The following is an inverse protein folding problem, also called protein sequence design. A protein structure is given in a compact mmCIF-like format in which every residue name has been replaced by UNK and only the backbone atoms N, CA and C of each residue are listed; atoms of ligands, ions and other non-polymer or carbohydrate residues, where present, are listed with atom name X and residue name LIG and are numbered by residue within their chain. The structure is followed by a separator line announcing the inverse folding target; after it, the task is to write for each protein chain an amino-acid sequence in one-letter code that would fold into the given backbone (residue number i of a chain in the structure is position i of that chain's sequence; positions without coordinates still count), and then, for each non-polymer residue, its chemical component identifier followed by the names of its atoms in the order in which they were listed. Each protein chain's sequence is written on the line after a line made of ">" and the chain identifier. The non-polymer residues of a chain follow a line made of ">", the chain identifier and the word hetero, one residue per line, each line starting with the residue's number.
data_IF_375672545987
#
_entry.id   IF_375672545987
#
_cell.length_a   1.000
_cell.length_b   1.000
_cell.length_c   1.000
_cell.angle_alpha   90.00
_cell.angle_beta   90.00
_cell.angle_gamma   90.00
#
_symmetry.space_group_name_H-M   'P 1'
#
loop_
_entity.id
_entity.type
_entity.pdbx_description
1 polymer ?
#
# COMPACT_ATOMS: atom_id res chain seq x y z
N UNK A 1 -6.93 8.90 8.11
CA UNK A 1 -8.01 7.48 8.10
C UNK A 1 -9.67 8.27 8.02
N UNK A 2 -10.68 7.13 8.15
CA UNK A 2 -12.14 7.08 8.25
C UNK A 2 -11.86 7.33 9.65
N UNK A 3 -13.10 7.85 10.19
CA UNK A 3 -13.49 8.39 11.59
C UNK A 3 -13.97 7.13 12.34
N UNK A 4 -14.03 7.25 13.51
CA UNK A 4 -14.78 5.73 14.00
C UNK A 4 -16.80 5.95 13.78
N UNK A 5 -16.38 7.30 13.74
CA UNK A 5 -18.14 7.65 14.22
C UNK A 5 -18.49 7.33 12.37
N UNK A 6 -18.04 7.38 11.60
CA UNK A 6 -18.16 7.27 10.37
C UNK A 6 -18.28 5.52 10.20
N UNK A 7 -17.38 4.75 10.89
CA UNK A 7 -17.31 3.47 10.84
C UNK A 7 -18.84 3.12 11.02
N UNK A 8 -18.78 3.32 12.25
CA UNK A 8 -19.92 3.04 13.01
C UNK A 8 -21.03 2.88 12.19
N UNK A 9 -21.89 4.35 11.75
CA UNK A 9 -22.81 4.56 11.09
C UNK A 9 -22.94 3.82 9.91
N UNK A 10 -21.65 3.44 9.15
CA UNK A 10 -21.67 2.63 8.04
C UNK A 10 -22.29 1.02 8.50
N UNK A 11 -21.50 0.49 9.09
CA UNK A 11 -22.11 -0.77 10.36
C UNK A 11 -23.09 -0.68 10.51
N UNK A 12 -24.01 0.12 10.93
CA UNK A 12 -25.07 0.39 11.73
C UNK A 12 -26.53 0.23 10.43
N UNK A 13 -25.97 0.30 9.52
CA UNK A 13 -26.84 1.06 8.13
C UNK A 13 -26.55 0.19 7.23
N UNK A 14 -25.80 -1.23 7.56
CA UNK A 14 -25.72 -1.92 5.92
C UNK A 14 -26.75 -2.69 6.16
N UNK A 15 -27.46 -3.21 6.91
CA UNK A 15 -28.38 -4.18 6.80
C UNK A 15 -27.97 -5.29 5.57
N UNK A 16 -28.60 -5.67 4.73
CA UNK A 16 -28.09 -6.89 3.49
C UNK A 16 -27.17 -6.70 3.20
N UNK A 17 -26.44 -5.52 3.10
CA UNK A 17 -25.21 -4.80 2.17
C UNK A 17 -25.57 -2.92 1.45
N UNK A 18 -24.76 -2.75 0.73
CA UNK A 18 -24.66 -1.82 -0.25
C UNK A 18 -24.70 -2.23 -1.70
N UNK A 19 -25.52 -1.70 -2.40
CA UNK A 19 -25.72 -2.26 -3.50
C UNK A 19 -24.61 -1.00 -4.69
N UNK A 20 -24.97 0.26 -4.41
CA UNK A 20 -24.01 1.20 -4.90
C UNK A 20 -23.67 2.38 -4.15
N UNK A 21 -22.15 2.93 -4.42
CA UNK A 21 -21.78 4.23 -3.51
C UNK A 21 -23.17 5.57 -3.04
N UNK A 22 -24.05 5.16 -3.87
CA UNK A 22 -24.86 6.07 -3.71
C UNK A 22 -25.66 5.78 -2.42
N UNK A 23 -26.15 4.89 -2.74
CA UNK A 23 -27.32 4.14 -1.88
C UNK A 23 -26.28 3.72 -0.45
N UNK A 24 -25.37 3.96 -0.22
CA UNK A 24 -23.94 3.58 1.01
C UNK A 24 -24.50 5.56 1.82
N UNK A 25 -23.95 6.17 0.61
CA UNK A 25 -23.90 7.48 0.77
C UNK A 25 -24.73 8.01 2.08
N UNK A 26 -26.25 7.31 0.66
CA UNK A 26 -27.68 8.21 1.80
C UNK A 26 -28.23 7.40 2.68
N UNK A 27 -28.03 5.94 2.87
CA UNK A 27 -28.55 5.14 3.85
C UNK A 27 -27.28 5.14 5.30
N UNK A 28 -25.96 5.14 5.16
CA UNK A 28 -25.14 5.80 6.15
C UNK A 28 -24.47 7.13 6.66
N UNK A 29 -25.28 8.32 5.71
CA UNK A 29 -25.02 9.32 6.13
C UNK A 29 -23.90 9.78 5.87
N UNK A 30 -23.24 9.00 5.28
CA UNK A 30 -21.43 9.51 5.16
C UNK A 30 -20.91 10.83 4.14
N UNK A 31 -20.44 11.32 4.29
CA UNK A 31 -19.89 12.52 3.06
C UNK A 31 -19.15 11.97 2.16
N UNK A 32 -19.49 12.75 0.93
CA UNK A 32 -18.30 12.24 -0.06
C UNK A 32 -17.07 11.97 0.02
N UNK A 33 -16.50 13.03 0.59
CA UNK A 33 -14.80 12.69 1.10
C UNK A 33 -14.86 11.61 1.65
N UNK A 34 -15.27 11.04 2.45
CA UNK A 34 -15.04 9.62 3.19
C UNK A 34 -15.41 8.63 2.43
N UNK A 35 -16.45 8.64 1.06
CA UNK A 35 -16.74 7.92 -0.48
C UNK A 35 -15.57 8.05 -0.95
N UNK A 36 -14.61 8.99 -1.26
CA UNK A 36 -13.87 9.06 -1.97
C UNK A 36 -12.39 8.54 -1.10
N UNK A 37 -11.99 8.39 -0.43
CA UNK A 37 -11.37 8.02 0.90
C UNK A 37 -11.53 5.92 0.81
N UNK A 38 -13.35 5.64 0.60
CA UNK A 38 -13.42 4.42 0.62
C UNK A 38 -12.70 3.62 -0.95
N UNK A 39 -13.19 4.24 -2.05
CA UNK A 39 -12.81 4.32 -3.71
C UNK A 39 -11.33 4.12 -3.60
N UNK A 40 -11.14 5.33 -2.79
CA UNK A 40 -8.93 5.18 -3.26
C UNK A 40 -8.52 3.79 -2.59
N UNK A 41 -9.14 3.74 -0.74
CA UNK A 41 -8.82 1.92 -0.76
C UNK A 41 -9.26 0.99 -1.35
N UNK A 42 -10.08 0.74 -2.75
CA UNK A 42 -10.21 0.20 -3.26
C UNK A 42 -11.69 -0.57 -2.84
N UNK A 43 -12.65 -0.36 -1.44
CA UNK A 43 -13.80 -0.93 -1.01
C UNK A 43 -14.54 -1.62 -1.62
N UNK A 44 -14.97 -1.06 -3.15
CA UNK A 44 -16.33 -0.92 -3.66
C UNK A 44 -16.33 -2.27 -4.84
N UNK A 45 -15.10 -3.06 -4.51
CA UNK A 45 -14.86 -4.31 -5.47
C UNK A 45 -15.95 -5.22 -5.71
N UNK A 46 -16.95 -5.31 -4.47
CA UNK A 46 -18.22 -6.28 -4.04
C UNK A 46 -19.36 -5.75 -4.59
N UNK A 47 -19.23 -4.26 -5.39
CA UNK A 47 -20.29 -3.81 -5.98
C UNK A 47 -19.82 -4.05 -7.51
N UNK A 48 -18.71 -4.54 -7.89
CA UNK A 48 -18.19 -4.49 -9.65
C UNK A 48 -17.51 -3.67 -9.91
N UNK A 49 -17.19 -2.98 -8.84
CA UNK A 49 -16.24 -0.96 -9.16
C UNK A 49 -15.00 -1.76 -8.54
N UNK A 50 -14.38 -1.28 -9.43
CA UNK A 50 -12.69 -0.92 -9.72
C UNK A 50 -12.44 0.62 -9.24
N UNK A 51 -11.59 0.44 -8.19
CA UNK A 51 -10.67 1.77 -7.64
C UNK A 51 -11.07 2.75 -8.23
N UNK A 52 -10.38 3.13 -10.17
CA UNK A 52 -10.95 3.91 -10.97
C UNK A 52 -12.11 4.55 -11.18
N UNK A 53 -13.01 3.49 -11.25
CA UNK A 53 -14.73 3.18 -11.59
C UNK A 53 -15.47 3.76 -10.53
N UNK A 54 -14.81 3.76 -9.47
CA UNK A 54 -15.74 3.82 -8.07
C UNK A 54 -15.03 5.46 -7.61
N UNK A 55 -14.20 6.17 -8.00
CA UNK A 55 -13.75 7.18 -7.87
C UNK A 55 -14.25 7.93 -8.54
N UNK A 56 -14.47 7.37 -10.17
CA UNK A 56 -15.02 8.57 -11.09
C UNK A 56 -16.74 8.52 -10.66
N UNK A 57 -17.24 7.51 -10.50
CA UNK A 57 -18.69 7.44 -9.82
C UNK A 57 -18.82 8.21 -8.62
N UNK A 58 -17.99 8.49 -7.44
CA UNK A 58 -18.10 9.24 -6.34
C UNK A 58 -17.91 10.60 -6.78
N UNK A 59 -17.14 11.09 -8.18
CA UNK A 59 -17.15 12.53 -8.11
C UNK A 59 -18.21 12.96 -9.02
N UNK A 60 -18.20 12.11 -10.16
CA UNK A 60 -19.08 12.83 -10.67
C UNK A 60 -20.56 12.86 -10.30
N UNK A 61 -20.80 11.76 -9.61
CA UNK A 61 -22.30 12.53 -8.66
C UNK A 61 -22.75 13.86 -7.96
N UNK A 62 -21.15 14.62 -7.80
CA UNK A 62 -21.50 15.78 -7.16
C UNK A 62 -21.89 16.74 -8.05
N UNK A 63 -21.44 16.22 -9.56
CA UNK A 63 -21.94 17.11 -10.85
C UNK A 63 -23.44 17.51 -11.10
N UNK A 64 -23.98 16.07 -10.59
CA UNK A 64 -25.52 15.75 -10.77
C UNK A 64 -26.39 16.69 -9.77
N UNK A 65 -26.16 17.41 -8.46
CA UNK A 65 -26.56 18.26 -7.53
C UNK A 65 -27.91 18.77 -8.89
N UNK A 66 -28.95 18.28 -8.87
CA UNK A 66 -29.88 19.09 -9.36
C UNK A 66 -29.68 20.43 -9.00
N UNK A 67 -29.79 21.18 -9.72
CA UNK A 67 -29.98 22.64 -8.99
C UNK A 67 -31.54 22.96 -8.88
N UNK A 68 -31.72 23.66 -8.27
CA UNK A 68 -33.23 23.56 -7.18
C UNK A 68 -34.07 24.47 -8.54
N UNK A 69 -33.77 24.66 -9.16
CA UNK A 69 -34.37 25.13 -10.75
C UNK A 69 -34.75 24.25 -11.31
N UNK A 70 -33.82 23.23 -11.53
CA UNK A 70 -34.29 22.13 -12.64
C UNK A 70 -34.87 20.61 -11.71
N UNK A 71 -34.78 21.11 -10.53
CA UNK A 71 -35.87 19.72 -9.60
C UNK A 71 -36.81 20.36 -9.67
N UNK A 72 -37.55 21.85 -9.82
CA UNK A 72 -38.44 22.37 -9.65
C UNK A 72 -39.32 22.39 -10.75
N UNK A 73 -38.74 22.48 -11.60
CA UNK A 73 -39.29 22.07 -13.23
C UNK A 73 -39.23 20.71 -13.90
N UNK A 74 -39.42 19.61 -12.70
CA UNK A 74 -39.51 17.65 -12.93
C UNK A 74 -38.23 17.65 -13.81
N UNK A 75 -37.49 18.64 -14.43
CA UNK A 75 -36.16 18.10 -15.54
C UNK A 75 -34.98 17.32 -13.87
N UNK A 76 -35.73 16.40 -13.32
CA UNK A 76 -34.58 15.53 -12.31
C UNK A 76 -33.94 14.90 -14.09
N UNK A 77 -32.26 15.31 -14.23
CA UNK A 77 -31.63 15.02 -15.16
C UNK A 77 -31.81 13.60 -15.60
N UNK A 78 -32.33 13.00 -16.51
CA UNK A 78 -31.53 11.83 -18.00
C UNK A 78 -30.60 11.61 -18.30
N UNK A 79 -29.79 12.83 -17.62
CA UNK A 79 -27.84 12.51 -18.03
C UNK A 79 -27.44 11.14 -17.45
N UNK A 80 -28.46 10.27 -18.78
CA UNK A 80 -27.44 8.77 -18.50
C UNK A 80 -26.14 9.21 -19.46
N UNK A 81 -25.08 9.80 -18.32
CA UNK A 81 -23.66 9.34 -18.86
C UNK A 81 -23.25 8.59 -19.61
N UNK A 82 -23.17 8.83 -21.17
CA UNK A 82 -22.91 7.49 -21.58
C UNK A 82 -21.64 6.56 -20.58
N UNK A 83 -21.92 5.05 -20.96
CA UNK A 83 -20.64 4.30 -19.58
C UNK A 83 -19.70 4.86 -20.17
N UNK A 84 -18.39 5.07 -19.58
CA UNK A 84 -17.30 5.27 -19.93
C UNK A 84 -16.42 4.69 -19.33
N UNK A 85 -15.56 3.44 -20.37
CA UNK A 85 -15.08 2.48 -19.88
C UNK A 85 -13.40 2.94 -19.76
N UNK A 86 -13.22 3.71 -18.44
CA UNK A 86 -11.97 3.82 -17.98
C UNK A 86 -10.72 2.63 -18.32
N UNK A 87 -9.60 3.30 -18.46
CA UNK A 87 -8.66 1.99 -18.92
C UNK A 87 -8.01 1.68 -17.77
N UNK A 88 -7.80 -0.02 -17.97
CA UNK A 88 -7.44 -0.90 -16.42
C UNK A 88 -6.18 -0.45 -16.11
N UNK A 89 -5.92 -0.12 -14.84
CA UNK A 89 -4.87 0.10 -13.90
C UNK A 89 -3.65 -1.02 -13.39
N UNK A 90 -2.70 -0.41 -14.42
CA UNK A 90 -1.43 -2.33 -14.09
C UNK A 90 -1.47 -2.41 -12.99
N UNK A 91 -1.43 -3.65 -12.54
CA UNK A 91 -1.60 -4.20 -11.28
C UNK A 91 -0.52 -4.30 -10.28
N UNK A 92 1.01 -3.58 -10.75
CA UNK A 92 1.83 -2.57 -9.62
C UNK A 92 1.58 -1.48 -9.41
N UNK A 93 0.90 -0.32 -10.11
CA UNK A 93 0.33 1.08 -9.71
C UNK A 93 -1.08 0.66 -9.15
N UNK A 94 -1.85 -0.84 -8.97
CA UNK A 94 -2.67 -0.48 -7.97
C UNK A 94 -2.15 -1.07 -6.68
N UNK A 95 -1.32 -1.94 -6.63
CA UNK A 95 -0.08 -2.42 -4.89
C UNK A 95 0.15 -0.87 -4.44
N UNK A 96 1.01 0.19 -5.40
CA UNK A 96 1.24 1.12 -5.17
C UNK A 96 0.60 2.03 -4.09
N UNK A 97 -0.85 1.65 -4.86
CA UNK A 97 -2.26 2.43 -4.18
C UNK A 97 -2.82 1.64 -3.07
N UNK A 98 -2.67 0.35 -2.99
CA UNK A 98 -3.22 0.21 -1.55
C UNK A 98 -2.07 0.70 -0.68
N UNK A 99 -0.37 0.55 -0.66
CA UNK A 99 0.22 0.64 0.28
C UNK A 99 0.26 2.08 0.30
N UNK A 100 -0.31 3.03 -0.19
CA UNK A 100 -0.68 4.52 0.03
C UNK A 100 -2.16 4.60 0.78
N UNK A 101 -2.62 4.11 0.88
CA UNK A 101 -4.42 3.94 1.79
C UNK A 101 -4.58 3.56 2.50
N UNK A 102 -4.20 2.33 2.39
CA UNK A 102 -4.52 0.92 3.66
C UNK A 102 -3.01 0.69 4.37
N UNK A 103 -1.96 1.05 3.80
CA UNK A 103 -0.28 0.41 4.20
C UNK A 103 -0.35 -0.76 4.16
N UNK A 104 -1.02 -1.48 2.97
CA UNK A 104 -0.38 -3.13 2.62
C UNK A 104 -1.14 -3.23 1.57
N UNK A 105 -1.26 -4.30 0.65
CA UNK A 105 -1.83 -4.62 -0.38
C UNK A 105 -2.33 -6.21 -0.11
N UNK A 106 -3.56 -6.83 -0.28
CA UNK A 106 -3.94 -7.99 -0.70
C UNK A 106 -3.45 -9.18 -1.81
N UNK A 107 -3.50 -7.82 -2.91
CA UNK A 107 -3.10 -8.39 -4.21
C UNK A 107 -1.55 -8.64 -4.79
N UNK A 108 -0.28 -7.88 -4.12
CA UNK A 108 0.78 -8.30 -3.97
C UNK A 108 1.31 -7.44 -3.20
N UNK A 109 2.78 -8.21 -3.37
CA UNK A 109 4.17 -6.96 -2.97
C UNK A 109 4.94 -6.19 -3.88
N UNK A 110 5.19 -5.14 -3.23
CA UNK A 110 5.89 -4.21 -4.67
C UNK A 110 7.25 -4.72 -4.90
N UNK A 111 8.05 -5.73 -4.18
CA UNK A 111 9.06 -6.04 -4.54
C UNK A 111 9.36 -7.30 -6.01
N UNK A 112 7.86 -8.28 -5.70
CA UNK A 112 7.59 -8.85 -6.79
C UNK A 112 7.60 -8.46 -8.61
N UNK A 113 7.52 -7.16 -8.31
CA UNK A 113 7.64 -6.43 -10.18
C UNK A 113 8.70 -6.09 -10.11
N UNK A 114 9.60 -6.37 -9.28
CA UNK A 114 11.35 -5.85 -9.15
C UNK A 114 11.79 -7.37 -9.15
N UNK A 115 11.09 -8.55 -9.20
CA UNK A 115 12.36 -9.78 -8.80
C UNK A 115 12.52 -9.98 -10.13
N UNK A 116 12.26 -10.29 -11.44
CA UNK A 116 13.29 -10.29 -12.51
C UNK A 116 14.40 -9.82 -12.74
N UNK A 117 14.26 -8.17 -12.53
CA UNK A 117 15.31 -7.43 -12.92
C UNK A 117 16.35 -7.10 -11.71
N UNK A 118 15.72 -7.54 -10.36
CA UNK A 118 16.67 -7.90 -9.54
C UNK A 118 17.86 -9.30 -9.78
N UNK A 119 17.23 -10.38 -10.12
CA UNK A 119 17.49 -11.63 -10.44
C UNK A 119 18.87 -11.57 -11.25
N UNK A 120 18.39 -10.63 -12.58
CA UNK A 120 19.37 -10.39 -13.35
C UNK A 120 20.72 -9.64 -13.11
N UNK A 121 21.01 -8.89 -11.73
CA UNK A 121 21.72 -8.44 -10.67
C UNK A 121 22.20 -9.19 -10.08
N UNK A 122 21.77 -10.25 -9.82
CA UNK A 122 22.50 -11.24 -8.99
C UNK A 122 21.90 -11.07 -7.48
N UNK A 123 20.54 -9.77 -7.61
CA UNK A 123 19.73 -9.70 -6.34
C UNK A 123 19.18 -10.92 -5.38
N UNK A 124 19.18 -12.24 -4.53
CA UNK A 124 18.48 -13.11 -4.27
C UNK A 124 17.21 -12.57 -2.64
N UNK A 125 15.80 -13.19 -3.34
CA UNK A 125 14.93 -13.15 -2.00
C UNK A 125 15.63 -12.70 -0.85
N UNK A 126 14.89 -12.13 -0.18
CA UNK A 126 15.17 -12.09 1.43
C UNK A 126 14.87 -13.27 2.58
N UNK A 127 14.03 -14.07 1.86
CA UNK A 127 13.84 -15.64 2.11
C UNK A 127 15.43 -16.53 2.46
N UNK A 128 15.70 -16.18 0.64
CA UNK A 128 17.50 -16.95 0.66
C UNK A 128 18.67 -16.51 1.04
N UNK A 129 18.45 -15.39 1.11
CA UNK A 129 19.51 -14.57 1.56
C UNK A 129 19.39 -14.43 3.23
N UNK A 130 18.10 -14.84 4.21
CA UNK A 130 18.22 -15.38 5.52
C UNK A 130 18.38 -16.82 5.68
N UNK A 131 18.67 -17.73 4.84
CA UNK A 131 18.81 -18.86 4.67
C UNK A 131 19.93 -19.16 4.28
N UNK A 132 20.91 -18.19 3.64
CA UNK A 132 22.28 -18.77 3.40
C UNK A 132 22.80 -18.96 4.41
N UNK A 133 24.43 -19.62 4.23
CA UNK A 133 25.48 -20.24 5.37
C UNK A 133 26.02 -18.83 5.68
N UNK A 134 26.15 -19.26 7.26
CA UNK A 134 26.95 -18.22 7.80
C UNK A 134 28.40 -17.73 6.71
N UNK A 135 28.93 -16.44 6.87
CA UNK A 135 29.85 -16.09 6.16
C UNK A 135 29.68 -15.63 4.71
N UNK A 136 28.17 -16.73 4.19
CA UNK A 136 28.41 -16.03 2.09
C UNK A 136 28.35 -14.62 2.28
N UNK A 137 28.43 -14.22 1.32
CA UNK A 137 28.23 -12.69 0.77
C UNK A 137 27.28 -12.38 -0.02
N UNK A 138 25.96 -12.02 0.15
CA UNK A 138 24.79 -12.14 -0.58
C UNK A 138 24.44 -10.37 -1.02
N UNK A 139 23.47 -9.87 -2.10
CA UNK A 139 22.65 -9.29 -2.29
C UNK A 139 21.62 -9.60 -2.11
N UNK A 140 20.68 -8.69 -1.39
CA UNK A 140 19.07 -8.72 -1.27
C UNK A 140 18.49 -7.29 -1.34
N UNK A 141 17.44 -7.17 -1.61
CA UNK A 141 16.65 -6.13 -1.22
C UNK A 141 15.36 -6.29 -1.40
N UNK A 142 14.81 -5.36 -0.41
CA UNK A 142 13.66 -5.04 0.31
C UNK A 142 12.59 -3.83 0.85
N UNK A 143 11.29 -3.92 0.74
CA UNK A 143 11.09 -2.82 1.68
C UNK A 143 11.24 -2.44 3.05
N UNK A 144 11.80 -1.08 3.15
CA UNK A 144 12.05 -1.37 5.24
C UNK A 144 10.81 -1.12 5.99
N UNK A 145 10.94 -2.51 6.83
CA UNK A 145 10.09 -2.35 7.39
C UNK A 145 10.21 -1.31 8.87
N UNK A 146 10.96 -1.75 9.50
CA UNK A 146 11.80 -1.35 10.70
C UNK A 146 13.00 -0.24 11.01
N UNK A 147 13.34 0.04 11.56
CA UNK A 147 14.68 0.87 11.82
C UNK A 147 14.95 1.21 12.61
N UNK A 148 15.72 0.73 13.74
CA UNK A 148 16.11 1.14 15.13
C UNK A 148 17.25 1.06 15.54
N UNK A 149 17.96 2.16 16.17
CA UNK A 149 19.28 2.51 16.69
C UNK A 149 18.77 2.63 18.20
N UNK A 150 19.29 1.87 18.76
CA UNK A 150 19.19 1.75 20.23
C UNK A 150 20.71 2.40 20.36
N UNK A 151 20.49 3.24 22.23
CA UNK A 151 21.22 3.76 22.65
C UNK A 151 22.64 3.05 22.87
N UNK A 152 22.22 1.40 23.28
CA UNK A 152 23.31 0.77 24.06
C UNK A 152 24.08 0.19 22.95
N UNK A 153 24.03 0.11 21.64
CA UNK A 153 24.36 -0.31 20.20
C UNK A 153 25.39 0.32 19.48
N UNK A 154 26.27 1.20 20.47
CA UNK A 154 27.30 2.24 20.26
C UNK A 154 27.15 2.56 18.84
N UNK A 155 25.86 3.09 18.41
CA UNK A 155 25.58 3.75 16.80
C UNK A 155 25.47 2.96 15.79
N UNK A 156 25.46 1.16 15.88
CA UNK A 156 24.85 0.35 15.46
C UNK A 156 23.20 0.57 14.61
N UNK A 157 23.17 0.71 13.15
CA UNK A 157 21.52 0.77 13.11
C UNK A 157 20.82 -0.82 12.80
N UNK A 158 19.77 -1.11 13.37
CA UNK A 158 19.38 -2.36 12.53
C UNK A 158 17.71 -2.33 12.26
N UNK A 159 17.67 -2.94 11.01
CA UNK A 159 17.44 -2.68 9.98
C UNK A 159 16.07 -4.00 9.42
N UNK A 160 15.01 -4.11 9.12
CA UNK A 160 14.74 -4.75 8.68
C UNK A 160 13.74 -5.04 7.31
N UNK A 161 14.03 -5.56 6.89
CA UNK A 161 13.54 -5.76 5.08
C UNK A 161 12.99 -6.65 4.62
N UNK A 162 11.60 -6.21 4.02
CA UNK A 162 10.49 -7.59 3.77
C UNK A 162 10.52 -7.37 2.16
N UNK A 163 10.37 -8.63 1.12
CA UNK A 163 10.16 -8.85 0.09
C UNK A 163 8.60 -9.82 0.20
N UNK A 164 8.74 -10.34 -1.24
CA UNK A 164 6.94 -10.69 -1.17
C UNK A 164 7.63 -12.43 -0.96
N UNK A 165 9.05 -12.73 -0.75
CA UNK A 165 9.28 -14.55 0.19
C UNK A 165 9.51 -14.00 1.78
N UNK A 166 9.54 -13.26 2.19
CA UNK A 166 9.76 -13.06 3.53
C UNK A 166 10.41 -11.70 4.00
N UNK A 167 11.16 -11.73 5.00
CA UNK A 167 12.01 -10.56 6.11
C UNK A 167 13.68 -11.37 6.15
N UNK A 168 14.40 -10.22 5.98
CA UNK A 168 15.93 -10.08 6.58
C UNK A 168 15.93 -9.19 7.48
N UNK A 169 16.94 -9.20 8.47
CA UNK A 169 17.37 -8.29 9.58
C UNK A 169 18.50 -8.52 9.09
N UNK A 170 18.68 -6.93 9.31
CA UNK A 170 20.43 -6.19 8.69
C UNK A 170 21.04 -5.43 9.88
N UNK A 171 22.41 -5.57 9.74
CA UNK A 171 23.10 -5.36 10.72
C UNK A 171 24.13 -4.02 9.80
N UNK A 172 23.56 -2.71 9.78
CA UNK A 172 24.29 -1.75 10.01
C UNK A 172 25.44 -0.75 10.94
N UNK A 173 26.57 -0.73 10.66
CA UNK A 173 27.88 -0.58 11.29
C UNK A 173 27.83 1.15 11.49
N UNK A 174 28.65 1.82 12.66
CA UNK A 174 28.34 3.61 12.39
C UNK A 174 29.10 4.15 11.00
N UNK A 175 30.25 2.91 10.93
CA UNK A 175 30.90 3.58 9.83
C UNK A 175 30.54 3.67 8.12
N UNK A 176 29.54 2.46 7.92
CA UNK A 176 28.56 2.22 6.71
C UNK A 176 27.55 3.22 7.02
N UNK A 177 26.70 3.34 8.21
CA UNK A 177 25.86 4.59 8.47
C UNK A 177 26.47 5.73 7.82
N UNK A 178 27.73 6.50 8.74
CA UNK A 178 27.90 7.54 8.09
C UNK A 178 28.17 7.74 6.57
N UNK A 179 29.01 7.01 5.98
CA UNK A 179 29.13 6.93 4.71
C UNK A 179 27.43 7.01 3.46
N UNK A 180 26.34 6.54 3.99
CA UNK A 180 25.06 6.34 3.56
C UNK A 180 24.10 7.02 4.20
N UNK A 181 24.09 7.83 5.46
CA UNK A 181 23.25 7.97 6.17
C UNK A 181 21.97 8.55 5.51
N UNK A 182 21.55 9.34 4.41
CA UNK A 182 20.88 10.32 3.85
C UNK A 182 19.51 8.94 3.12
N UNK A 183 20.59 7.63 2.21
CA UNK A 183 19.79 6.39 2.11
C UNK A 183 19.63 5.74 2.84
N UNK A 184 20.77 5.23 4.14
CA UNK A 184 19.91 4.70 5.55
C UNK A 184 18.84 4.80 5.85
N UNK A 185 18.68 6.53 6.00
CA UNK A 185 17.63 7.10 6.65
C UNK A 185 17.07 7.35 6.50
N UNK A 186 16.45 7.66 5.02
CA UNK A 186 15.44 8.29 4.21
C UNK A 186 14.44 7.31 3.36
N UNK A 187 15.67 5.49 2.61
CA UNK A 187 15.17 4.76 1.68
C UNK A 187 13.64 4.25 2.44
N UNK A 188 12.65 3.78 1.08
CA UNK A 188 11.76 3.09 2.07
C UNK A 188 12.24 1.69 0.97
N UNK A 189 12.93 1.38 0.23
CA UNK A 189 13.35 0.40 -0.45
C UNK A 189 15.22 0.49 -0.14
N UNK A 190 15.57 -0.96 0.34
CA UNK A 190 17.09 -0.71 0.05
C UNK A 190 17.59 -1.80 -0.31
N UNK A 191 18.43 -2.20 -1.46
CA UNK A 191 19.46 -2.40 -1.55
C UNK A 191 20.37 -2.79 -1.26
N UNK A 192 20.90 -4.15 -0.40
CA UNK A 192 22.09 -4.16 0.73
C UNK A 192 23.04 -5.38 0.08
N UNK A 193 24.40 -4.89 0.11
CA UNK A 193 25.05 -6.20 0.01
C UNK A 193 25.84 -6.64 1.10
N UNK A 194 25.64 -7.10 2.04
CA UNK A 194 26.14 -7.71 3.18
C UNK A 194 27.09 -9.37 2.88
N UNK A 195 27.57 -9.68 4.27
CA UNK A 195 28.06 -11.02 4.97
C UNK A 195 26.76 -11.81 5.53
N UNK A 196 26.36 -12.42 5.40
CA UNK A 196 25.54 -13.61 6.33
C UNK A 196 26.48 -13.83 7.60
N UNK A 197 25.56 -13.19 8.75
CA UNK A 197 26.01 -13.64 10.22
C UNK A 197 24.97 -14.63 10.84
N UNK A 198 25.34 -15.64 11.64
CA UNK A 198 24.00 -16.35 12.28
C UNK A 198 24.86 -16.62 13.39
N UNK A 199 24.10 -15.63 14.88
CA UNK A 199 24.33 -16.37 16.07
C UNK A 199 23.12 -16.58 17.20
N UNK A 200 23.26 -17.17 17.69
CA UNK A 200 22.21 -17.48 18.83
C UNK A 200 20.97 -18.13 18.12
N UNK A 201 20.82 -18.92 16.80
CA UNK A 201 19.59 -19.35 15.70
C UNK A 201 19.29 -17.82 15.09
N UNK A 202 19.97 -16.37 15.06
CA UNK A 202 18.89 -15.44 14.15
C UNK A 202 20.24 -15.28 13.48
N UNK A 203 19.47 -15.06 12.44
CA UNK A 203 20.71 -14.29 10.79
C UNK A 203 20.29 -13.24 11.03
N UNK A 204 21.41 -12.92 10.74
CA UNK A 204 21.39 -10.71 10.52
C UNK A 204 22.58 -11.13 8.73
N UNK A 205 21.98 -9.98 7.70
CA UNK A 205 23.19 -9.45 6.85
C UNK A 205 24.28 -8.23 7.41
N UNK A 206 25.10 -8.64 7.62
CA UNK A 206 26.18 -7.49 8.01
C UNK A 206 26.65 -6.72 7.11
N UNK A 207 26.00 -5.18 7.04
CA UNK A 207 26.32 -4.61 5.80
C UNK A 207 27.48 -3.83 5.88
#
# INVERSE_FOLDING_TARGET
>A
GLRQDEMEQLMAARGAGYETPESLMRRAGLSRPVLERLAAADAFGSMGLSRRSALWKVRGEAAGRTLPLFAAAGLAGQGSEAGVTLPLIPRSEEVIQDYQTARLSLKDHPMHFLREVHARRGIIPTREAAQSRNGRRVRTSGLVLVRQQPGTASGVVFITIEDETGIANLVVWPRVKERFRPVIMRARILHVRGRVQTADNVTHIVA
#
